data_IF_968518257677
#
_entry.id   IF_968518257677
#
_cell.length_a   1.000
_cell.length_b   1.000
_cell.length_c   1.000
_cell.angle_alpha   90.00
_cell.angle_beta   90.00
_cell.angle_gamma   90.00
#
_symmetry.space_group_name_H-M   'P 1'
#
loop_
_entity.id
_entity.type
_entity.pdbx_description
1 polymer ?
#
# COMPACT_ATOMS: atom_id res chain seq x y z
N UNK A 1 -3.74 37.34 -22.30
CA UNK A 1 -4.45 36.73 -23.30
C UNK A 1 -5.06 35.27 -22.09
N UNK A 2 -6.80 35.54 -22.26
CA UNK A 2 -7.03 34.13 -21.66
C UNK A 2 -7.14 33.06 -22.63
N UNK A 3 -6.93 32.13 -22.34
CA UNK A 3 -6.35 30.10 -22.84
C UNK A 3 -8.02 29.75 -23.28
N UNK A 4 -8.22 29.39 -23.94
CA UNK A 4 -9.42 29.04 -24.77
C UNK A 4 -9.67 27.29 -23.70
N UNK A 5 -11.33 26.84 -23.38
CA UNK A 5 -11.45 26.02 -21.93
C UNK A 5 -10.99 24.55 -23.39
N UNK A 6 -11.33 24.41 -24.60
CA UNK A 6 -11.24 23.84 -25.56
C UNK A 6 -9.41 23.24 -25.07
N UNK A 7 -8.88 23.99 -25.64
CA UNK A 7 -7.10 24.05 -26.09
C UNK A 7 -6.55 23.60 -25.03
N UNK A 8 -7.09 24.03 -23.44
CA UNK A 8 -6.54 23.30 -22.15
C UNK A 8 -7.17 21.69 -22.17
N UNK A 9 -8.25 21.41 -22.16
CA UNK A 9 -8.61 20.12 -22.43
C UNK A 9 -8.04 19.09 -23.42
N UNK A 10 -7.44 19.82 -24.70
CA UNK A 10 -6.35 19.29 -25.51
C UNK A 10 -4.99 18.66 -24.99
N UNK A 11 -4.83 20.21 -24.53
CA UNK A 11 -3.12 19.76 -24.23
C UNK A 11 -3.65 18.74 -22.90
N UNK A 12 -4.24 18.75 -21.65
CA UNK A 12 -4.38 17.55 -20.81
C UNK A 12 -4.55 16.23 -21.39
N UNK A 13 -5.09 16.03 -22.42
CA UNK A 13 -5.36 14.90 -23.14
C UNK A 13 -4.32 13.97 -23.72
N UNK A 14 -3.23 15.43 -24.50
CA UNK A 14 -2.22 14.87 -25.02
C UNK A 14 -0.87 14.58 -24.15
N UNK A 15 -0.75 15.47 -22.88
CA UNK A 15 -0.41 15.32 -21.50
C UNK A 15 -0.46 13.98 -20.83
N UNK A 16 -1.90 13.48 -20.75
CA UNK A 16 -2.42 12.12 -20.20
C UNK A 16 -1.96 11.23 -21.12
N UNK A 17 -2.55 10.87 -22.46
CA UNK A 17 -1.74 10.14 -23.11
C UNK A 17 -0.37 9.73 -23.33
N UNK A 18 0.53 10.59 -23.26
CA UNK A 18 1.91 10.91 -23.51
C UNK A 18 2.58 10.24 -22.29
N UNK A 19 1.78 10.97 -21.04
CA UNK A 19 2.28 9.89 -19.75
C UNK A 19 2.32 8.45 -19.66
N UNK A 20 0.38 7.94 -19.91
CA UNK A 20 0.45 7.05 -20.32
C UNK A 20 1.45 5.70 -20.86
N UNK A 21 1.29 6.29 -22.64
CA UNK A 21 2.36 5.77 -23.23
C UNK A 21 3.60 5.23 -22.80
N UNK A 22 4.16 6.87 -22.42
CA UNK A 22 5.44 6.93 -22.09
C UNK A 22 6.25 6.63 -20.96
N UNK A 23 5.83 6.45 -19.44
CA UNK A 23 5.98 6.43 -18.39
C UNK A 23 5.73 5.92 -17.45
N UNK A 24 3.87 5.74 -17.49
CA UNK A 24 3.46 4.68 -16.53
C UNK A 24 3.97 4.25 -16.30
N UNK A 25 4.33 2.59 -16.95
CA UNK A 25 4.49 0.85 -16.57
C UNK A 25 5.85 1.35 -16.20
N UNK A 26 6.72 1.94 -16.57
CA UNK A 26 8.23 2.28 -15.95
C UNK A 26 7.97 2.62 -14.70
N UNK A 27 7.12 3.67 -14.27
CA UNK A 27 6.74 4.38 -12.77
C UNK A 27 6.72 3.21 -12.07
N UNK A 28 5.45 2.17 -12.09
CA UNK A 28 5.03 1.00 -11.82
C UNK A 28 6.00 -0.16 -11.21
N UNK A 29 6.71 -0.23 -12.14
CA UNK A 29 8.03 -1.09 -12.26
C UNK A 29 8.83 -0.94 -11.49
N UNK A 30 9.52 0.26 -11.42
CA UNK A 30 10.54 1.24 -10.68
C UNK A 30 10.64 0.99 -9.34
N UNK A 31 8.72 1.40 -9.10
CA UNK A 31 8.75 1.11 -8.13
C UNK A 31 8.33 0.05 -6.94
N UNK A 32 8.09 -1.23 -7.99
CA UNK A 32 8.30 -2.24 -7.34
C UNK A 32 9.17 -2.94 -7.53
N UNK A 33 10.42 -2.39 -7.89
CA UNK A 33 11.71 -2.58 -7.29
C UNK A 33 12.31 -1.65 -6.07
N UNK A 34 11.83 -1.28 -5.39
CA UNK A 34 11.74 -0.44 -4.19
C UNK A 34 12.33 1.11 -4.48
N UNK A 35 12.62 1.60 -5.90
CA UNK A 35 12.86 3.07 -5.81
C UNK A 35 12.11 3.91 -5.56
N UNK A 36 12.77 5.00 -5.22
CA UNK A 36 12.15 6.24 -4.51
C UNK A 36 11.16 7.05 -5.70
N UNK A 37 10.87 7.94 -5.73
CA UNK A 37 10.13 8.93 -6.28
C UNK A 37 11.03 9.84 -6.92
N UNK A 38 12.08 10.12 -6.04
CA UNK A 38 13.21 11.26 -6.32
C UNK A 38 13.78 10.69 -7.31
N UNK A 39 14.18 8.78 -7.12
CA UNK A 39 14.74 8.12 -7.85
C UNK A 39 14.63 7.95 -9.16
N UNK A 40 13.45 7.23 -9.23
CA UNK A 40 12.51 7.09 -10.18
C UNK A 40 12.09 8.11 -11.49
N UNK A 41 12.00 9.33 -10.98
CA UNK A 41 11.92 10.97 -11.82
C UNK A 41 13.38 11.23 -12.87
N UNK A 42 14.91 10.47 -12.05
CA UNK A 42 15.92 10.51 -12.31
C UNK A 42 16.23 9.49 -13.70
N UNK A 43 15.90 8.43 -13.55
CA UNK A 43 15.61 7.26 -14.48
C UNK A 43 14.61 7.16 -15.76
N UNK A 44 13.37 7.88 -16.02
CA UNK A 44 13.09 8.02 -16.81
C UNK A 44 13.08 8.91 -17.72
N UNK A 45 13.00 8.29 -18.72
CA UNK A 45 13.78 8.59 -20.36
C UNK A 45 12.92 9.64 -20.73
N UNK A 46 11.73 10.20 -20.52
CA UNK A 46 11.30 11.58 -20.55
C UNK A 46 10.72 12.08 -19.48
N UNK A 47 11.02 13.43 -19.44
CA UNK A 47 10.55 14.01 -18.17
C UNK A 47 9.28 14.38 -17.76
N UNK A 48 9.08 13.20 -16.52
CA UNK A 48 7.74 13.40 -16.00
C UNK A 48 7.94 14.50 -14.73
N UNK A 49 6.57 15.51 -14.35
CA UNK A 49 6.72 15.67 -13.12
C UNK A 49 6.55 15.01 -11.50
N UNK A 50 7.44 15.30 -11.44
CA UNK A 50 7.22 14.94 -9.31
C UNK A 50 6.39 14.52 -9.25
N UNK A 51 5.15 15.24 -9.19
CA UNK A 51 3.68 14.99 -8.68
C UNK A 51 3.08 14.09 -9.20
N UNK A 52 3.28 13.92 -10.41
CA UNK A 52 2.61 12.51 -11.49
C UNK A 52 3.32 11.68 -11.27
N UNK A 53 4.21 11.54 -10.87
CA UNK A 53 5.12 10.35 -10.50
C UNK A 53 4.44 10.06 -9.06
N UNK A 54 5.02 10.82 -8.56
CA UNK A 54 3.75 10.59 -7.07
C UNK A 54 2.81 9.78 -6.77
N UNK A 55 1.99 10.62 -7.74
CA UNK A 55 0.56 10.27 -7.37
C UNK A 55 0.50 8.98 -8.27
N UNK A 56 1.25 9.12 -9.14
CA UNK A 56 1.64 6.85 -9.90
C UNK A 56 1.53 6.11 -9.05
N UNK A 57 3.13 6.52 -8.22
CA UNK A 57 3.09 5.63 -7.27
C UNK A 57 2.63 5.45 -5.94
N UNK A 58 1.52 6.08 -5.59
CA UNK A 58 0.55 5.94 -4.72
C UNK A 58 -0.80 5.10 -5.19
N UNK A 59 -0.89 5.41 -6.36
CA UNK A 59 -2.05 4.86 -6.98
C UNK A 59 -1.96 3.22 -7.12
N UNK A 60 -0.38 3.11 -7.51
CA UNK A 60 -0.49 1.90 -7.85
C UNK A 60 0.24 1.07 -6.40
N UNK A 61 -0.04 1.82 -5.44
CA UNK A 61 0.43 1.28 -4.09
C UNK A 61 -0.62 0.92 -3.24
N UNK A 62 -1.88 1.65 -3.67
CA UNK A 62 -3.24 1.10 -3.12
C UNK A 62 -3.70 -0.10 -3.73
N UNK A 63 -3.80 0.18 -5.37
CA UNK A 63 -3.92 -1.09 -6.26
C UNK A 63 -3.52 -2.24 -6.14
N UNK A 64 -2.61 -2.65 -5.51
CA UNK A 64 -1.00 -3.50 -5.47
C UNK A 64 -1.42 -4.08 -4.17
N UNK A 65 -1.98 -3.25 -3.03
CA UNK A 65 -1.76 -3.88 -1.34
C UNK A 65 -0.78 -3.85 -0.98
N UNK A 66 -0.04 -2.90 -1.62
CA UNK A 66 1.19 -2.21 -0.57
C UNK A 66 1.13 -1.42 0.03
N UNK A 67 0.57 -0.29 0.12
CA UNK A 67 -0.05 0.36 0.88
C UNK A 67 -1.80 0.13 1.40
N UNK A 68 -2.46 -0.39 2.51
CA UNK A 68 -3.92 -0.16 2.65
C UNK A 68 -4.29 1.45 3.47
N UNK A 69 -5.74 2.02 3.09
CA UNK A 69 -6.35 2.52 4.39
C UNK A 69 -7.15 2.60 4.74
N UNK A 70 -7.32 1.11 5.21
CA UNK A 70 -8.37 0.24 7.00
C UNK A 70 -7.36 -0.56 7.08
N UNK A 71 -7.25 -0.92 8.34
CA UNK A 71 -6.99 -1.91 8.87
C UNK A 71 -7.08 -3.28 8.33
N UNK A 72 -6.23 -4.03 7.93
CA UNK A 72 -5.92 -5.09 7.46
C UNK A 72 -6.33 -6.31 7.73
N UNK A 73 -7.67 -6.99 6.89
CA UNK A 73 -8.56 -7.85 6.95
C UNK A 73 -8.45 -8.88 5.96
N UNK A 74 -8.68 -10.41 6.15
CA UNK A 74 -8.56 -11.76 5.39
C UNK A 74 -9.59 -11.03 4.32
N UNK A 75 -9.66 -11.26 3.28
CA UNK A 75 -10.65 -10.68 1.54
C UNK A 75 -11.32 -11.92 2.04
N UNK A 76 -12.47 -11.59 1.99
CA UNK A 76 -13.68 -12.31 2.48
C UNK A 76 -13.71 -12.49 1.19
N UNK A 77 -13.92 -14.37 0.83
CA UNK A 77 -13.38 -15.30 -0.54
C UNK A 77 -15.11 -14.46 -1.14
N UNK A 78 -14.39 -14.06 -2.56
CA UNK A 78 -15.84 -13.42 -3.49
C UNK A 78 -16.66 -14.97 -3.90
N UNK A 79 -18.09 -14.63 -3.45
CA UNK A 79 -18.77 -15.42 -4.18
C UNK A 79 -18.53 -15.71 -5.54
N UNK A 80 -18.74 -17.14 -5.80
CA UNK A 80 -18.35 -18.15 -6.82
C UNK A 80 -19.85 -17.97 -7.19
N UNK A 81 -19.95 -17.76 -8.57
CA UNK A 81 -21.17 -17.73 -9.02
C UNK A 81 -21.14 -19.03 -10.08
N UNK A 82 -22.27 -19.94 -10.02
CA UNK A 82 -22.34 -21.14 -11.41
C UNK A 82 -23.62 -20.44 -12.26
N UNK A 83 -23.74 -20.81 -13.33
CA UNK A 83 -25.22 -20.26 -14.07
C UNK A 83 -25.85 -22.13 -14.56
N UNK A 84 -27.12 -22.39 -13.94
CA UNK A 84 -27.59 -23.46 -14.61
C UNK A 84 -28.26 -23.30 -15.55
N UNK A 85 -28.59 -24.05 -16.63
CA UNK A 85 -29.62 -23.78 -17.48
C UNK A 85 -30.89 -24.14 -17.11
N UNK A 86 -31.78 -23.81 -17.24
CA UNK A 86 -33.50 -24.25 -17.08
C UNK A 86 -34.40 -24.57 -18.53
N UNK A 87 -35.19 -25.39 -17.99
CA UNK A 87 -35.98 -24.93 -19.23
C UNK A 87 -37.55 -25.61 -18.80
N UNK A 88 -38.21 -24.37 -18.91
CA UNK A 88 -40.06 -24.65 -18.60
C UNK A 88 -40.81 -25.48 -19.05
N UNK A 89 -41.99 -26.23 -19.00
CA UNK A 89 -43.11 -27.11 -19.46
C UNK A 89 -42.74 -26.69 -20.86
N UNK A 90 -43.09 -25.49 -21.23
CA UNK A 90 -42.74 -24.77 -22.40
C UNK A 90 -41.20 -25.42 -23.43
N UNK A 91 -40.44 -25.69 -22.85
CA UNK A 91 -38.96 -25.97 -23.66
C UNK A 91 -38.30 -24.58 -23.67
N UNK A 92 -39.09 -23.00 -22.71
CA UNK A 92 -38.44 -22.41 -22.88
C UNK A 92 -37.13 -22.29 -22.00
N UNK A 93 -35.65 -21.62 -22.51
CA UNK A 93 -34.49 -21.55 -21.98
C UNK A 93 -34.38 -20.71 -20.77
N UNK A 94 -33.97 -20.57 -19.43
CA UNK A 94 -33.78 -19.73 -18.67
C UNK A 94 -32.46 -19.73 -17.88
N UNK A 95 -32.09 -19.19 -17.49
CA UNK A 95 -30.25 -19.29 -17.04
C UNK A 95 -30.80 -18.99 -15.29
N UNK A 96 -30.41 -19.93 -14.28
CA UNK A 96 -30.41 -19.39 -13.00
C UNK A 96 -28.79 -19.45 -12.45
N UNK A 97 -29.16 -18.14 -11.78
CA UNK A 97 -27.59 -18.01 -10.80
C UNK A 97 -27.45 -18.62 -9.47
N UNK A 98 -26.71 -19.60 -9.33
CA UNK A 98 -26.43 -20.14 -8.46
C UNK A 98 -25.39 -19.83 -7.28
N UNK A 99 -25.40 -19.68 -6.09
CA UNK A 99 -24.44 -19.35 -5.05
C UNK A 99 -23.57 -20.66 -5.10
N UNK A 100 -22.29 -20.77 -5.74
CA UNK A 100 -21.37 -22.42 -5.44
C UNK A 100 -20.66 -21.85 -4.21
N UNK A 101 -20.34 -20.94 -3.68
CA UNK A 101 -19.78 -20.78 -1.95
C UNK A 101 -20.23 -19.18 -1.76
N UNK A 102 -20.97 -19.13 -0.32
CA UNK A 102 -21.25 -18.00 0.10
C UNK A 102 -20.34 -17.71 0.73
N UNK A 103 -20.58 -16.23 0.50
CA UNK A 103 -19.35 -15.17 1.05
C UNK A 103 -19.69 -15.26 2.58
N UNK A 104 -18.11 -15.71 3.10
CA UNK A 104 -17.92 -16.24 4.55
C UNK A 104 -17.54 -14.21 5.06
N UNK A 105 -17.59 -13.77 5.82
CA UNK A 105 -17.24 -12.81 6.45
C UNK A 105 -16.12 -12.92 7.83
N UNK A 106 -14.84 -13.56 6.80
CA UNK A 106 -13.72 -14.30 7.85
C UNK A 106 -13.27 -12.59 8.13
N UNK A 107 -13.68 -12.32 8.95
CA UNK A 107 -13.22 -11.05 9.99
C UNK A 107 -12.01 -11.74 11.13
N UNK A 108 -10.40 -11.72 10.68
CA UNK A 108 -9.67 -11.79 11.64
C UNK A 108 -9.67 -11.88 12.96
N UNK A 109 -9.87 -12.80 13.31
CA UNK A 109 -9.93 -12.78 15.44
C UNK A 109 -8.32 -12.43 15.58
N UNK A 110 -7.88 -11.07 16.08
CA UNK A 110 -6.41 -11.05 15.83
C UNK A 110 -6.22 -11.72 17.56
N UNK A 111 -4.82 -12.33 17.34
CA UNK A 111 -4.27 -12.64 18.79
C UNK A 111 -3.27 -11.56 19.25
N UNK A 112 -3.93 -10.43 19.58
CA UNK A 112 -3.00 -9.11 20.32
C UNK A 112 -1.71 -10.05 21.30
N UNK A 113 -0.88 -9.03 20.69
CA UNK A 113 0.90 -9.41 21.79
C UNK A 113 1.21 -7.64 21.61
N UNK A 114 2.49 -7.53 23.09
CA UNK A 114 3.32 -6.82 22.78
C UNK A 114 4.73 -7.69 22.89
N UNK A 115 5.16 -7.18 21.63
CA UNK A 115 7.35 -7.40 22.30
C UNK A 115 7.96 -6.75 23.15
N UNK A 116 8.48 -7.44 23.39
CA UNK A 116 9.33 -7.38 24.71
C UNK A 116 10.37 -7.43 24.96
N UNK A 117 11.19 -7.97 23.48
CA UNK A 117 12.45 -7.40 23.69
C UNK A 117 13.00 -6.24 23.59
N UNK A 118 14.39 -5.75 23.94
CA UNK A 118 14.89 -4.10 24.26
C UNK A 118 15.85 -4.69 22.72
N UNK A 119 16.40 -5.37 22.23
CA UNK A 119 16.95 -5.49 21.35
C UNK A 119 17.04 -5.18 19.93
N UNK A 120 17.09 -4.28 19.17
CA UNK A 120 17.20 -4.03 17.74
C UNK A 120 17.10 -5.14 16.78
N UNK A 121 17.83 -5.70 16.84
CA UNK A 121 18.68 -6.84 16.29
C UNK A 121 17.54 -7.91 15.96
N UNK A 122 17.25 -8.46 17.30
CA UNK A 122 16.30 -9.31 17.70
C UNK A 122 15.26 -8.65 16.90
N UNK A 123 15.06 -7.73 17.24
CA UNK A 123 13.49 -6.80 16.50
C UNK A 123 13.24 -7.23 14.97
N UNK A 124 14.61 -7.01 14.12
CA UNK A 124 14.75 -7.06 12.73
C UNK A 124 14.61 -8.71 12.70
N UNK A 125 15.22 -9.50 13.48
CA UNK A 125 15.18 -10.85 13.07
C UNK A 125 13.62 -11.67 13.29
N UNK A 126 12.55 -10.73 14.36
CA UNK A 126 11.50 -11.33 14.66
C UNK A 126 10.73 -10.89 13.28
N UNK A 127 10.77 -9.54 12.69
CA UNK A 127 10.36 -8.99 11.70
C UNK A 127 10.07 -10.05 10.39
N UNK A 128 11.67 -10.11 10.00
CA UNK A 128 12.10 -11.29 8.69
C UNK A 128 11.39 -12.36 9.32
N UNK A 129 11.07 -13.03 10.14
CA UNK A 129 11.04 -14.77 10.51
C UNK A 129 9.45 -14.65 10.36
N UNK A 130 8.73 -13.40 11.06
CA UNK A 130 7.18 -13.09 10.68
C UNK A 130 6.52 -13.32 8.95
N UNK A 131 8.02 -12.22 8.59
CA UNK A 131 7.21 -12.14 7.19
C UNK A 131 7.28 -13.52 6.25
N UNK A 132 8.34 -13.89 6.88
CA UNK A 132 8.58 -15.46 5.92
C UNK A 132 7.75 -16.21 6.34
N UNK A 133 6.95 -16.36 7.80
CA UNK A 133 5.74 -16.97 7.59
C UNK A 133 4.30 -16.91 7.13
N UNK A 134 4.49 -15.70 7.02
CA UNK A 134 2.88 -14.86 6.44
C UNK A 134 3.28 -14.57 5.12
N UNK A 135 4.48 -14.29 4.67
CA UNK A 135 4.54 -13.99 3.26
C UNK A 135 4.42 -12.59 3.41
N UNK A 136 5.37 -11.87 2.48
CA UNK A 136 5.17 -10.08 2.47
C UNK A 136 3.83 -9.51 2.19
N UNK A 137 3.05 -10.07 1.68
CA UNK A 137 1.70 -9.55 1.07
C UNK A 137 0.69 -9.80 2.01
N UNK A 138 1.10 -10.56 2.78
CA UNK A 138 -0.14 -11.47 4.10
C UNK A 138 0.44 -9.99 5.60
N UNK A 139 1.59 -9.71 5.32
CA UNK A 139 2.05 -8.43 6.62
C UNK A 139 2.55 -7.55 6.17
N UNK A 140 1.72 -6.22 7.29
CA UNK A 140 1.69 -5.27 7.13
C UNK A 140 2.05 -4.27 8.99
N UNK A 141 2.87 -3.27 8.59
CA UNK A 141 2.85 -2.19 9.41
C UNK A 141 2.07 -0.99 9.50
N UNK A 142 1.41 -0.49 11.13
CA UNK A 142 0.89 0.45 11.28
C UNK A 142 1.74 2.01 10.80
N UNK A 143 1.36 2.80 9.90
CA UNK A 143 1.67 4.10 9.44
C UNK A 143 1.08 5.23 9.82
N UNK A 144 1.55 6.32 11.19
CA UNK A 144 0.60 7.66 10.93
C UNK A 144 1.27 8.76 10.09
N UNK A 145 2.34 8.52 9.29
CA UNK A 145 2.52 9.78 9.08
C UNK A 145 2.10 10.64 8.12
N UNK A 146 1.21 10.50 7.58
CA UNK A 146 0.21 11.23 6.91
C UNK A 146 -0.53 12.04 7.88
N UNK A 147 -1.20 11.63 9.31
CA UNK A 147 -1.43 12.24 10.33
C UNK A 147 -0.42 12.86 11.10
N UNK A 148 0.82 12.58 11.41
CA UNK A 148 1.90 13.18 12.32
C UNK A 148 2.58 14.52 11.12
N UNK A 149 2.44 14.42 10.27
CA UNK A 149 3.36 15.47 9.21
C UNK A 149 1.94 16.91 9.30
N UNK A 150 0.76 16.44 9.72
CA UNK A 150 -0.08 17.80 9.55
C UNK A 150 -0.41 18.24 11.48
N UNK A 151 0.06 16.97 12.01
CA UNK A 151 -0.76 17.55 13.47
C UNK A 151 0.49 18.07 14.27
N UNK A 152 1.52 17.44 14.02
CA UNK A 152 2.99 17.84 14.99
C UNK A 152 4.59 17.68 13.67
N UNK A 153 4.52 18.47 12.97
CA UNK A 153 5.07 19.04 12.05
C UNK A 153 6.70 18.72 12.78
N UNK A 154 6.93 19.46 13.90
CA UNK A 154 8.00 19.28 14.31
C UNK A 154 8.60 17.72 15.22
N UNK A 155 7.70 17.26 15.37
CA UNK A 155 7.81 16.17 15.60
C UNK A 155 8.26 14.75 14.69
N UNK A 156 7.41 15.18 13.45
CA UNK A 156 7.37 14.40 12.47
C UNK A 156 8.92 14.70 11.82
N UNK A 157 9.20 15.88 11.69
CA UNK A 157 10.69 16.14 11.19
C UNK A 157 11.75 15.27 12.27
N UNK A 158 11.92 15.06 13.52
CA UNK A 158 12.75 14.48 14.16
C UNK A 158 12.59 12.44 13.91
N UNK A 159 11.14 12.84 13.36
CA UNK A 159 11.02 11.06 13.56
C UNK A 159 11.51 10.75 12.31
N UNK A 160 12.10 11.67 11.14
CA UNK A 160 12.52 11.61 10.06
C UNK A 160 14.02 11.60 10.01
N UNK A 161 14.32 12.04 10.80
CA UNK A 161 15.90 12.88 11.45
C UNK A 161 16.76 11.43 11.58
N UNK A 162 16.06 10.49 12.31
CA UNK A 162 16.22 8.88 12.94
C UNK A 162 16.34 7.88 11.51
N UNK A 163 15.98 8.24 10.59
CA UNK A 163 15.61 7.44 9.50
C UNK A 163 16.91 7.83 8.54
N UNK A 164 17.58 6.76 7.30
CA UNK A 164 18.70 7.02 6.43
C UNK A 164 18.17 7.89 5.28
N UNK A 165 18.96 8.38 4.69
CA UNK A 165 18.55 9.62 3.60
C UNK A 165 17.64 8.93 2.47
N UNK A 166 17.78 7.45 2.31
CA UNK A 166 17.36 7.08 1.39
C UNK A 166 14.91 6.30 1.49
N UNK A 167 15.65 6.26 3.24
CA UNK A 167 14.17 5.89 3.88
C UNK A 167 13.60 7.32 4.23
N UNK A 168 14.50 8.37 4.11
CA UNK A 168 13.41 9.73 4.55
C UNK A 168 13.05 9.71 3.28
N UNK A 169 13.90 10.04 2.15
CA UNK A 169 13.26 10.53 1.32
C UNK A 169 12.09 9.10 0.82
N UNK A 170 11.95 8.14 0.96
CA UNK A 170 11.38 7.09 0.65
C UNK A 170 9.80 7.49 1.28
N UNK A 171 9.87 8.18 2.55
CA UNK A 171 8.69 8.25 3.09
C UNK A 171 8.16 9.87 2.66
N UNK A 172 9.07 10.98 2.35
CA UNK A 172 8.37 12.01 2.23
C UNK A 172 8.14 11.91 0.67
N UNK A 173 8.48 11.23 -0.44
CA UNK A 173 7.89 10.60 -1.85
C UNK A 173 6.61 10.08 -1.60
N UNK A 174 5.98 9.33 -0.54
CA UNK A 174 4.61 8.60 -0.79
C UNK A 174 3.95 10.12 -0.12
N UNK A 175 2.48 10.30 -1.05
CA UNK A 175 1.74 11.31 -0.42
C UNK A 175 0.41 10.49 0.49
N UNK A 176 1.17 10.29 2.03
CA UNK A 176 -0.05 9.97 2.80
C UNK A 176 -0.95 10.57 2.91
N UNK A 177 -1.91 10.16 2.89
CA UNK A 177 -3.92 10.87 3.24
C UNK A 177 -3.66 10.86 4.90
N UNK A 178 -4.16 12.05 5.26
CA UNK A 178 -4.02 12.07 6.56
C UNK A 178 -5.69 11.58 7.17
N UNK A 179 -4.58 10.20 7.65
CA UNK A 179 -5.36 9.47 8.11
C UNK A 179 -3.93 8.16 8.60
N UNK A 180 -4.39 6.99 9.11
CA UNK A 180 -3.89 5.65 9.74
C UNK A 180 -3.83 5.10 8.15
N UNK A 181 -2.85 4.61 8.04
CA UNK A 181 -2.35 3.73 6.49
C UNK A 181 -1.59 2.58 7.30
N UNK A 182 -1.60 1.12 6.36
CA UNK A 182 -0.76 0.25 6.81
C UNK A 182 0.12 -0.19 5.54
N UNK A 183 1.04 -0.30 6.00
CA UNK A 183 2.48 -0.43 4.29
C UNK A 183 2.64 -2.23 4.71
N UNK A 184 2.91 -2.69 3.69
CA UNK A 184 3.70 -4.07 3.78
C UNK A 184 4.64 -3.63 4.24
N UNK A 185 4.68 -4.94 5.26
CA UNK A 185 6.23 -5.02 5.84
C UNK A 185 7.46 -5.42 4.88
N UNK A 186 7.68 -5.46 3.91
CA UNK A 186 8.60 -5.31 2.77
C UNK A 186 9.78 -4.62 3.85
N UNK A 187 11.56 -5.51 3.43
CA UNK A 187 12.63 -5.08 3.22
C UNK A 187 12.52 -3.74 4.11
N UNK A 188 12.18 -2.47 3.17
CA UNK A 188 12.43 -0.89 3.45
C UNK A 188 11.83 -0.92 4.39
N UNK A 189 10.37 -1.52 4.65
CA UNK A 189 9.57 -0.87 5.74
C UNK A 189 9.76 -1.65 7.13
N UNK A 190 10.38 -2.84 7.14
CA UNK A 190 11.07 -3.20 8.40
C UNK A 190 12.23 -2.60 8.77
N UNK A 191 13.48 -1.76 8.73
CA UNK A 191 14.34 -1.06 8.78
C UNK A 191 14.08 -0.34 8.84
N UNK A 192 13.22 0.60 8.64
CA UNK A 192 12.35 1.69 8.88
C UNK A 192 11.54 1.28 10.38
N UNK A 193 11.05 0.24 10.12
CA UNK A 193 10.16 -0.20 11.80
C UNK A 193 10.82 -0.09 12.93
N UNK A 194 12.53 -0.68 12.45
CA UNK A 194 13.21 -1.12 13.67
C UNK A 194 13.90 0.27 14.16
N UNK A 195 14.49 1.21 13.23
CA UNK A 195 14.72 2.27 14.01
C UNK A 195 13.74 3.73 14.01
N UNK A 196 12.50 3.37 13.83
CA UNK A 196 11.48 4.17 14.82
C UNK A 196 11.40 3.56 16.48
N UNK A 197 11.51 2.39 16.14
CA UNK A 197 11.23 1.41 17.17
C UNK A 197 12.13 1.88 18.71
N UNK A 198 13.45 1.82 17.76
CA UNK A 198 14.71 2.42 18.70
C UNK A 198 14.30 3.79 19.38
N UNK A 199 13.76 4.57 18.24
CA UNK A 199 13.16 5.85 19.10
C UNK A 199 12.25 5.89 20.01
N UNK A 200 11.54 4.70 20.37
CA UNK A 200 10.66 5.41 21.10
C UNK A 200 9.43 5.15 20.62
N UNK A 201 9.08 5.20 19.29
CA UNK A 201 7.90 5.32 18.24
C UNK A 201 7.29 3.77 18.65
N UNK A 202 5.87 3.82 18.93
CA UNK A 202 5.34 2.55 18.59
C UNK A 202 4.63 2.27 17.69
N UNK A 203 4.05 1.31 17.62
CA UNK A 203 4.16 1.10 15.68
C UNK A 203 3.30 -0.71 16.46
N UNK A 204 2.30 -0.56 15.41
CA UNK A 204 1.11 -2.47 15.42
C UNK A 204 1.72 -2.87 14.14
N UNK A 205 2.58 -4.36 14.23
CA UNK A 205 2.23 -5.00 13.30
C UNK A 205 1.21 -6.43 13.21
N UNK A 206 0.89 -6.67 12.05
CA UNK A 206 -0.23 -7.06 11.33
C UNK A 206 0.42 -8.31 10.58
N UNK A 207 -0.15 -9.42 10.72
CA UNK A 207 0.36 -10.79 10.59
C UNK A 207 -0.84 -11.80 9.91
N UNK A 208 -1.10 -11.93 9.19
CA UNK A 208 -2.42 -12.12 8.72
C UNK A 208 -2.42 -13.38 8.86
N UNK A 209 -2.01 -14.29 8.05
CA UNK A 209 -1.85 -15.48 7.89
C UNK A 209 -1.71 -16.28 9.52
N UNK A 210 -1.45 -15.84 10.42
CA UNK A 210 -0.87 -16.36 11.75
C UNK A 210 -2.01 -15.52 12.65
N UNK A 211 -2.94 -14.53 12.14
CA UNK A 211 -3.52 -13.72 12.83
C UNK A 211 -3.51 -13.28 14.26
N UNK A 212 -1.73 -12.87 13.94
CA UNK A 212 -1.02 -11.82 14.86
C UNK A 212 -0.99 -10.85 15.03
N UNK A 213 -1.53 -9.98 16.23
CA UNK A 213 -1.71 -7.94 15.81
C UNK A 213 -0.36 -7.84 16.86
N UNK A 214 0.83 -7.22 16.87
CA UNK A 214 1.92 -6.78 17.67
C UNK A 214 2.24 -5.68 17.55
N UNK A 215 1.85 -4.92 18.93
CA UNK A 215 2.26 -3.84 19.67
C UNK A 215 3.88 -4.01 19.51
N UNK A 216 4.72 -3.16 19.23
CA UNK A 216 5.94 -2.68 19.08
C UNK A 216 6.14 -1.72 19.82
#
# INVERSE_FOLDING_TARGET
MREEPQQKYFKKSLSDFTFDVASLDAVRHLADRGYTVNQIVRMLDFPTPYDRVQQTVWKHFLEEGIVLLKEPEREAEEEKYGYVTDYDAFGKKSFRRVVLKERSPETIRWRESRYEETDSKKLLGFLEKRCTENGEEFSYVSCEFGLQSKRDPQGFEKLLEVLEPEEREYILGIPWERKMAYHRLNRRMQRITVRLWEAGHVRICYFMKTQEKVQL
#
